data_IF_744487438392
#
_entry.id   IF_744487438392
#
_cell.length_a   1.000
_cell.length_b   1.000
_cell.length_c   1.000
_cell.angle_alpha   90.00
_cell.angle_beta   90.00
_cell.angle_gamma   90.00
#
_symmetry.space_group_name_H-M   'P 1'
#
loop_
_entity.id
_entity.type
_entity.pdbx_description
1 polymer ?
#
# COMPACT_ATOMS: atom_id res chain seq x y z
N UNK A 1 -30.73 1.99 45.45
CA UNK A 1 -29.56 3.48 45.56
C UNK A 1 -28.73 2.28 45.48
N UNK A 2 -28.03 2.78 44.71
CA UNK A 2 -27.01 2.26 43.44
C UNK A 2 -25.77 2.41 43.89
N UNK A 3 -24.81 0.75 43.36
CA UNK A 3 -23.15 1.13 43.33
C UNK A 3 -23.20 0.45 41.90
N UNK A 4 -22.53 1.19 40.89
CA UNK A 4 -22.30 0.87 39.64
C UNK A 4 -20.36 0.59 40.03
N UNK A 5 -20.34 -0.36 40.21
CA UNK A 5 -18.65 -0.60 39.96
C UNK A 5 -18.37 -0.53 38.20
N UNK A 6 -17.97 0.55 37.85
CA UNK A 6 -17.38 0.71 37.33
C UNK A 6 -15.99 -0.19 36.76
N UNK A 7 -16.26 -1.07 35.89
CA UNK A 7 -14.85 -2.06 35.23
C UNK A 7 -14.46 -0.99 34.15
N UNK A 8 -13.61 0.17 34.52
CA UNK A 8 -12.73 1.15 33.66
C UNK A 8 -12.13 -0.21 33.06
N UNK A 9 -12.17 -0.12 31.81
CA UNK A 9 -11.46 -1.33 30.88
C UNK A 9 -10.69 0.03 30.57
N UNK A 10 -9.04 -0.50 30.71
CA UNK A 10 -7.59 0.05 31.05
C UNK A 10 -7.84 0.24 28.92
N UNK A 11 -8.34 1.59 28.45
CA UNK A 11 -7.49 1.96 27.50
C UNK A 11 -6.04 1.74 27.45
N UNK A 12 -6.12 1.03 26.92
CA UNK A 12 -4.34 0.72 26.32
C UNK A 12 -4.63 1.98 25.49
N UNK A 13 -4.45 3.24 25.90
CA UNK A 13 -3.64 4.42 24.71
C UNK A 13 -2.74 3.53 23.92
N UNK A 14 -3.40 3.61 22.55
CA UNK A 14 -2.13 2.89 21.55
C UNK A 14 -1.81 4.56 21.31
N UNK A 15 -0.01 3.67 21.52
CA UNK A 15 0.88 4.94 21.36
C UNK A 15 0.55 5.36 20.04
N UNK A 16 0.59 7.15 20.56
CA UNK A 16 0.32 8.05 19.21
C UNK A 16 1.83 7.40 17.72
N UNK A 17 0.83 7.44 16.76
CA UNK A 17 2.03 6.98 15.63
C UNK A 17 3.00 7.89 16.03
N UNK A 18 3.98 6.92 15.39
CA UNK A 18 5.77 7.69 15.71
C UNK A 18 6.12 8.44 14.34
N UNK A 19 6.04 9.88 14.47
CA UNK A 19 6.11 10.70 13.69
C UNK A 19 7.36 10.41 12.45
N UNK A 20 8.51 10.02 13.29
CA UNK A 20 9.87 9.61 12.97
C UNK A 20 9.76 8.55 12.06
N UNK A 21 8.84 7.61 12.62
CA UNK A 21 8.49 6.38 11.37
C UNK A 21 7.77 6.92 10.65
N UNK A 22 6.69 7.18 10.44
CA UNK A 22 6.07 8.07 9.32
C UNK A 22 6.93 8.53 8.23
N UNK A 23 7.82 9.91 8.78
CA UNK A 23 8.63 10.66 8.00
C UNK A 23 9.40 9.05 6.91
N UNK A 24 10.17 8.44 7.97
CA UNK A 24 10.90 7.13 6.98
C UNK A 24 10.22 6.40 6.13
N UNK A 25 9.10 6.08 6.59
CA UNK A 25 8.08 4.89 5.70
C UNK A 25 7.92 6.14 4.12
N UNK A 26 7.27 7.04 4.17
CA UNK A 26 7.41 7.93 3.27
C UNK A 26 8.98 8.42 2.63
N UNK A 27 9.59 8.55 2.96
CA UNK A 27 11.02 9.02 2.37
C UNK A 27 11.71 7.52 1.77
N UNK A 28 11.57 5.87 2.02
CA UNK A 28 11.52 4.93 1.63
C UNK A 28 10.57 4.80 0.57
N UNK A 29 9.20 5.00 0.47
CA UNK A 29 8.25 4.49 -0.63
C UNK A 29 8.62 5.41 -1.66
N UNK A 30 9.26 7.09 -1.79
CA UNK A 30 9.11 7.93 -2.12
C UNK A 30 10.56 7.70 -3.38
N UNK A 31 11.82 7.30 -2.28
CA UNK A 31 12.41 6.62 -3.17
C UNK A 31 12.59 5.68 -3.83
N UNK A 32 11.98 4.42 -3.69
CA UNK A 32 11.32 3.13 -4.10
C UNK A 32 10.50 3.83 -5.72
N UNK A 33 9.61 4.76 -5.56
CA UNK A 33 8.86 4.90 -6.34
C UNK A 33 9.55 5.74 -7.69
N UNK A 34 11.03 7.11 -7.17
CA UNK A 34 11.63 7.47 -8.35
C UNK A 34 12.64 6.36 -8.75
N UNK A 35 13.60 5.82 -8.27
CA UNK A 35 14.30 4.35 -8.68
C UNK A 35 13.52 3.80 -9.46
N UNK A 36 12.19 3.57 -9.21
CA UNK A 36 11.27 2.75 -10.78
C UNK A 36 10.18 3.36 -11.26
N UNK A 37 10.21 4.58 -11.00
CA UNK A 37 9.27 5.64 -12.05
C UNK A 37 8.86 5.04 -13.17
N UNK A 38 9.83 4.83 -14.02
CA UNK A 38 9.39 3.98 -15.11
C UNK A 38 8.39 2.87 -15.04
N UNK A 39 8.71 1.93 -14.53
CA UNK A 39 7.82 0.72 -14.20
C UNK A 39 6.20 1.06 -13.43
N UNK A 40 6.28 2.06 -12.32
CA UNK A 40 5.14 2.68 -12.34
C UNK A 40 4.31 3.19 -13.21
N UNK A 41 5.02 4.07 -14.22
CA UNK A 41 4.66 4.96 -15.69
C UNK A 41 4.23 3.73 -16.36
N UNK A 42 4.49 2.71 -16.86
CA UNK A 42 4.17 1.58 -17.38
C UNK A 42 3.18 1.00 -16.85
N UNK A 43 2.91 0.63 -16.07
CA UNK A 43 1.46 0.09 -15.51
C UNK A 43 0.61 0.91 -15.51
N UNK A 44 0.54 2.50 -15.04
CA UNK A 44 -0.01 3.32 -15.30
C UNK A 44 -0.71 3.43 -16.80
N UNK A 45 0.09 3.70 -17.65
CA UNK A 45 -0.50 3.43 -18.78
C UNK A 45 -1.04 2.45 -19.69
N UNK A 46 -0.53 0.99 -19.72
CA UNK A 46 -1.11 -0.04 -19.72
C UNK A 46 -2.99 -0.30 -19.30
N UNK A 47 -3.28 0.49 -18.00
CA UNK A 47 -4.02 0.11 -17.09
C UNK A 47 -5.07 1.07 -17.62
N UNK A 48 -4.49 2.82 -17.80
CA UNK A 48 -5.29 3.49 -18.69
C UNK A 48 -5.64 3.05 -20.04
N UNK A 49 -4.35 2.29 -20.99
CA UNK A 49 -5.28 1.54 -22.64
C UNK A 49 -6.31 0.97 -22.47
N UNK A 50 -5.62 -0.05 -21.48
CA UNK A 50 -6.68 -1.46 -21.01
C UNK A 50 -8.39 -0.56 -20.69
N UNK A 51 -8.26 0.54 -19.78
CA UNK A 51 -9.61 0.93 -19.50
C UNK A 51 -10.49 1.29 -20.68
N UNK A 52 -9.63 2.76 -21.61
CA UNK A 52 -9.97 2.69 -22.61
C UNK A 52 -10.79 2.07 -23.24
N UNK A 53 -9.51 0.72 -24.35
CA UNK A 53 -10.72 0.02 -24.47
C UNK A 53 -12.36 -0.39 -24.53
N UNK A 54 -11.78 -0.90 -23.08
CA UNK A 54 -13.21 -1.27 -22.27
C UNK A 54 -14.01 -0.50 -22.49
N UNK A 55 -14.10 1.33 -22.41
CA UNK A 55 -14.67 2.15 -22.58
C UNK A 55 -15.46 2.64 -24.25
N UNK A 56 -14.58 2.31 -24.58
CA UNK A 56 -14.78 2.20 -26.27
C UNK A 56 -15.69 0.67 -26.67
N UNK A 57 -15.94 0.07 -26.18
CA UNK A 57 -16.72 -1.08 -26.23
C UNK A 57 -15.71 -2.13 -26.82
N UNK A 58 -14.65 -2.40 -26.87
CA UNK A 58 -13.62 -3.17 -27.71
C UNK A 58 -12.88 -4.04 -26.87
N UNK A 59 -12.83 -4.40 -25.27
CA UNK A 59 -11.99 -4.89 -24.43
C UNK A 59 -10.83 -5.84 -25.25
N UNK A 60 -9.89 -5.68 -25.08
CA UNK A 60 -8.66 -6.38 -25.03
C UNK A 60 -8.43 -7.10 -24.03
N UNK A 61 -7.97 -8.54 -24.35
CA UNK A 61 -8.04 -9.39 -23.32
C UNK A 61 -5.87 -9.51 -23.22
N UNK A 62 -5.37 -9.27 -24.12
CA UNK A 62 -4.07 -8.93 -24.45
C UNK A 62 -3.50 -7.59 -23.90
N UNK A 63 -4.49 -6.53 -23.61
CA UNK A 63 -4.17 -5.42 -23.45
C UNK A 63 -4.74 -5.48 -21.49
N UNK A 64 -5.57 -6.00 -20.91
CA UNK A 64 -5.93 -6.20 -19.87
C UNK A 64 -5.22 -7.10 -19.05
N UNK A 65 -4.34 -8.04 -19.72
CA UNK A 65 -3.01 -8.74 -19.51
C UNK A 65 -1.67 -8.41 -19.20
N UNK A 66 -1.27 -7.24 -19.99
CA UNK A 66 -0.60 -6.94 -19.87
C UNK A 66 -0.61 -5.62 -18.98
N UNK A 67 -1.57 -5.12 -18.83
CA UNK A 67 -2.36 -4.13 -17.53
C UNK A 67 -1.60 -5.02 -16.38
N UNK A 68 -2.34 -5.84 -16.31
CA UNK A 68 -2.29 -7.20 -14.91
C UNK A 68 -0.58 -7.30 -14.59
N UNK A 69 -0.01 -8.15 -15.34
CA UNK A 69 1.34 -8.21 -15.07
C UNK A 69 2.45 -7.22 -14.69
N UNK A 70 2.38 -5.95 -15.27
CA UNK A 70 2.98 -4.71 -14.78
C UNK A 70 2.33 -4.10 -13.37
N UNK A 71 1.40 -4.89 -13.38
CA UNK A 71 0.87 -4.06 -11.76
C UNK A 71 0.99 -5.31 -10.94
N UNK A 72 1.44 -6.34 -11.12
CA UNK A 72 1.76 -7.36 -10.15
C UNK A 72 3.43 -7.16 -10.30
N UNK A 73 4.10 -6.95 -11.37
CA UNK A 73 5.64 -6.17 -11.16
C UNK A 73 5.91 -5.47 -9.93
N UNK A 74 4.70 -3.88 -9.90
CA UNK A 74 4.81 -3.11 -9.09
C UNK A 74 4.34 -3.55 -7.44
N UNK A 75 3.51 -4.36 -7.41
CA UNK A 75 2.57 -5.15 -6.39
C UNK A 75 4.41 -5.53 -5.44
N UNK A 76 4.65 -6.90 -6.53
CA UNK A 76 5.58 -7.25 -6.12
C UNK A 76 7.66 -6.65 -5.44
N UNK A 77 7.29 -5.50 -6.08
CA UNK A 77 8.51 -4.37 -5.75
C UNK A 77 8.23 -3.95 -4.47
N UNK A 78 6.64 -3.34 -4.19
CA UNK A 78 6.00 -2.47 -2.86
C UNK A 78 6.39 -4.16 -1.73
N UNK A 79 5.98 -5.30 -1.85
CA UNK A 79 6.02 -5.87 -0.87
C UNK A 79 7.07 -6.33 -0.66
N UNK A 80 8.08 -6.70 -1.71
CA UNK A 80 9.90 -6.89 -1.23
C UNK A 80 10.10 -5.45 0.06
N UNK A 81 10.10 -4.42 -0.66
CA UNK A 81 10.20 -3.07 -0.19
C UNK A 81 9.34 -3.53 1.61
N UNK A 82 8.31 -2.98 1.57
CA UNK A 82 7.66 -3.88 2.31
C UNK A 82 8.70 -4.63 3.55
N UNK A 83 9.14 -5.46 3.00
CA UNK A 83 9.67 -6.83 4.06
C UNK A 83 10.40 -6.22 4.91
N UNK A 84 11.83 -5.42 4.04
CA UNK A 84 12.61 -5.19 4.05
C UNK A 84 12.44 -4.00 5.19
N UNK A 85 11.32 -3.10 5.16
CA UNK A 85 11.06 -2.04 6.54
C UNK A 85 10.68 -2.85 7.70
N UNK A 86 10.07 -3.97 7.76
CA UNK A 86 9.32 -4.20 8.48
C UNK A 86 10.64 -4.96 9.43
N UNK A 87 11.41 -6.07 8.54
CA UNK A 87 12.76 -6.36 8.86
C UNK A 87 13.50 -5.11 9.73
N UNK A 88 13.70 -3.85 9.63
CA UNK A 88 15.04 -3.06 10.03
C UNK A 88 13.75 -2.46 11.24
N UNK A 89 12.54 -1.84 11.41
CA UNK A 89 11.28 -1.12 11.78
C UNK A 89 10.31 -1.64 13.41
N UNK A 90 10.64 -3.39 12.72
CA UNK A 90 9.61 -3.76 13.37
C UNK A 90 8.30 -3.69 12.64
N UNK A 91 6.96 -4.58 13.41
CA UNK A 91 5.72 -4.57 12.91
C UNK A 91 5.00 -3.24 13.14
N UNK A 92 5.23 -2.54 13.61
CA UNK A 92 5.15 -1.21 13.63
C UNK A 92 5.49 -0.39 12.20
N UNK A 93 6.70 -0.53 11.51
CA UNK A 93 6.89 -0.03 10.52
C UNK A 93 6.04 -0.47 9.06
N UNK A 94 5.28 -1.91 9.59
CA UNK A 94 4.57 -2.08 8.51
C UNK A 94 3.11 -1.52 8.29
N UNK A 95 2.87 -1.00 9.39
CA UNK A 95 1.59 0.00 9.28
C UNK A 95 1.93 1.14 8.94
N UNK A 96 2.97 1.66 9.29
CA UNK A 96 3.47 2.93 8.63
C UNK A 96 3.71 2.88 7.21
N UNK A 97 4.63 2.16 6.98
CA UNK A 97 4.44 1.59 5.00
C UNK A 97 3.21 1.69 4.87
N UNK A 98 2.29 0.59 4.92
CA UNK A 98 1.08 0.47 4.61
C UNK A 98 -0.01 1.56 4.12
N UNK A 99 0.29 2.82 5.26
CA UNK A 99 -0.13 3.82 4.88
C UNK A 99 -0.06 5.01 4.21
N UNK A 100 1.93 4.93 4.02
CA UNK A 100 1.67 6.13 3.24
C UNK A 100 1.98 5.09 1.75
N UNK A 101 1.77 4.23 1.15
CA UNK A 101 1.57 3.66 0.03
C UNK A 101 0.21 3.45 -0.31
N UNK A 102 -0.84 3.82 0.03
CA UNK A 102 -2.13 4.17 0.34
C UNK A 102 -2.33 5.13 -0.16
N UNK A 103 -1.59 6.31 0.65
CA UNK A 103 -1.79 7.54 0.15
C UNK A 103 -0.97 8.14 -0.99
N UNK A 104 -0.07 7.32 -0.99
CA UNK A 104 1.00 7.56 -2.73
C UNK A 104 -0.08 6.97 -3.89
N UNK A 105 -0.56 5.99 -3.68
CA UNK A 105 -0.87 5.20 -4.83
C UNK A 105 -2.83 4.51 -4.06
N UNK A 106 -3.71 5.20 -4.28
CA UNK A 106 -4.91 4.85 -4.03
C UNK A 106 -5.36 3.89 -4.78
N UNK A 107 -5.41 3.54 -6.31
CA UNK A 107 -5.44 2.11 -6.68
C UNK A 107 -4.75 1.22 -6.28
N UNK A 108 -3.63 1.13 -5.59
CA UNK A 108 -3.38 0.04 -5.24
C UNK A 108 -3.48 -0.64 -3.63
N UNK A 109 -3.65 0.52 -2.63
CA UNK A 109 -4.35 0.22 -1.36
C UNK A 109 -5.78 -0.40 -1.43
N UNK A 110 -6.73 -0.53 -0.35
CA UNK A 110 -5.52 -1.67 0.55
C UNK A 110 -5.14 -3.01 0.72
N UNK A 111 -5.02 -3.92 -0.59
CA UNK A 111 -4.77 -5.17 -0.71
C UNK A 111 -3.95 -5.92 -0.36
N UNK A 112 -3.08 -4.80 0.24
CA UNK A 112 -1.44 -5.28 0.87
C UNK A 112 -1.65 -5.43 1.81
N UNK A 113 -3.11 -5.23 2.45
CA UNK A 113 -3.46 -5.30 4.57
C UNK A 113 -3.91 -6.73 4.88
N UNK A 114 -3.75 -7.86 3.08
CA UNK A 114 -4.27 -9.39 3.64
C UNK A 114 -3.33 -10.18 3.15
N UNK A 115 -2.07 -9.71 3.06
CA UNK A 115 -1.09 -10.71 2.86
C UNK A 115 -0.54 -11.00 4.40
N UNK A 116 -1.43 -12.08 5.44
CA UNK A 116 -0.80 -12.85 6.12
C UNK A 116 -2.08 -14.00 6.34
N UNK A 117 -1.61 -14.83 5.81
CA UNK A 117 -2.10 -16.56 5.71
C UNK A 117 -0.86 -17.62 5.63
#
# INVERSE_FOLDING_TARGET
MGRLLGRSRRRVERPAPDPALHARAASVVGRHAEERATLFERAERLAGKAGRLEAAGTPSESANNRADRAKEEVEAGLAALRASFVASEGAKGGAAFDREVGKRYPALGPKMQGQNA
#
